data_IF_607897728554
#
_entry.id   IF_607897728554
#
_cell.length_a   1.000
_cell.length_b   1.000
_cell.length_c   1.000
_cell.angle_alpha   90.00
_cell.angle_beta   90.00
_cell.angle_gamma   90.00
#
_symmetry.space_group_name_H-M   'P 1'
#
loop_
_entity.id
_entity.type
_entity.pdbx_description
1 polymer ?
#
# COMPACT_ATOMS: atom_id res chain seq x y z
N UNK A 1 -7.32 -6.70 14.23
CA UNK A 1 -6.88 -7.43 13.54
C UNK A 1 -5.83 -6.59 12.98
N UNK A 2 -3.94 -7.19 13.46
CA UNK A 2 -2.85 -6.96 13.11
C UNK A 2 -2.54 -7.45 11.42
N UNK A 3 -2.23 -6.34 10.72
CA UNK A 3 -1.23 -6.76 9.22
C UNK A 3 0.02 -5.74 9.50
N UNK A 4 0.92 -6.80 9.29
CA UNK A 4 2.64 -6.23 8.97
C UNK A 4 3.02 -6.65 8.02
N UNK A 5 3.02 -5.36 7.01
CA UNK A 5 3.73 -5.73 5.31
C UNK A 5 4.75 -4.64 5.08
N UNK A 6 5.47 -5.18 4.06
CA UNK A 6 6.53 -4.45 3.50
C UNK A 6 7.77 -5.15 2.53
N UNK A 7 8.83 -4.17 2.40
CA UNK A 7 9.81 -5.27 2.25
C UNK A 7 10.79 -5.37 3.86
N UNK A 8 10.94 -6.99 3.67
CA UNK A 8 12.03 -7.68 4.85
C UNK A 8 13.15 -7.82 4.24
N UNK A 9 13.01 -7.63 3.19
CA UNK A 9 14.73 -7.96 2.68
C UNK A 9 15.21 -9.62 2.97
N UNK A 10 14.13 -10.43 3.27
CA UNK A 10 14.12 -11.60 3.80
C UNK A 10 13.27 -12.55 2.51
N UNK A 11 14.19 -13.69 2.76
CA UNK A 11 13.92 -15.07 1.56
C UNK A 11 13.38 -16.23 2.43
N UNK A 12 12.35 -16.73 2.57
CA UNK A 12 11.46 -17.72 3.63
C UNK A 12 11.95 -19.22 3.23
N UNK A 13 12.23 -19.33 1.68
CA UNK A 13 12.16 -19.93 1.31
C UNK A 13 11.06 -21.90 1.20
N UNK A 14 11.02 -22.66 0.51
CA UNK A 14 9.78 -23.74 0.07
C UNK A 14 9.62 -24.33 1.45
N UNK A 15 11.03 -24.82 2.13
CA UNK A 15 10.91 -25.69 3.55
C UNK A 15 10.14 -24.82 4.77
N UNK A 16 8.95 -25.38 4.89
CA UNK A 16 7.90 -25.13 6.15
C UNK A 16 8.56 -26.00 7.42
N UNK A 17 9.52 -26.56 7.19
CA UNK A 17 9.60 -27.95 8.87
C UNK A 17 9.47 -27.08 9.92
N UNK A 18 8.68 -26.97 11.24
CA UNK A 18 8.90 -26.45 11.78
C UNK A 18 8.21 -24.88 11.83
N UNK A 19 7.26 -24.56 10.83
CA UNK A 19 6.38 -23.34 10.74
C UNK A 19 5.16 -23.51 9.86
N UNK A 20 5.08 -24.62 9.99
CA UNK A 20 3.72 -25.20 8.99
C UNK A 20 2.24 -24.42 9.84
N UNK A 21 2.50 -23.82 10.48
CA UNK A 21 0.91 -22.84 10.97
C UNK A 21 0.98 -21.90 10.55
N UNK A 22 2.20 -21.30 10.46
CA UNK A 22 2.48 -19.80 10.03
C UNK A 22 3.03 -19.99 8.26
N UNK A 23 3.37 -20.80 7.98
CA UNK A 23 4.18 -20.43 6.25
C UNK A 23 3.74 -21.62 5.65
N UNK A 24 3.13 -21.52 4.33
CA UNK A 24 3.37 -22.54 3.61
C UNK A 24 4.44 -23.40 2.12
N UNK A 25 4.40 -23.64 1.35
CA UNK A 25 5.21 -24.30 0.26
C UNK A 25 5.85 -23.64 -0.28
N UNK A 26 4.81 -22.55 -0.63
CA UNK A 26 4.73 -22.14 -2.39
C UNK A 26 5.32 -21.06 -2.58
N UNK A 27 6.48 -20.65 -1.76
CA UNK A 27 7.24 -19.21 -1.98
C UNK A 27 8.83 -19.97 -3.05
N UNK A 28 9.57 -19.28 -3.05
CA UNK A 28 10.52 -18.90 -4.20
C UNK A 28 12.41 -19.24 -3.70
N UNK A 29 12.98 -20.37 -3.96
CA UNK A 29 13.97 -20.39 -4.14
C UNK A 29 14.40 -20.64 -2.31
N UNK A 30 15.50 -20.51 -1.44
CA UNK A 30 16.07 -21.18 -0.40
C UNK A 30 16.29 -20.17 0.39
N UNK A 31 15.60 -20.29 1.66
CA UNK A 31 15.66 -19.53 3.12
C UNK A 31 17.17 -18.91 3.48
N UNK A 32 16.99 -17.66 3.33
CA UNK A 32 18.19 -16.72 3.81
C UNK A 32 18.41 -16.86 5.08
N UNK A 33 19.07 -16.17 5.62
CA UNK A 33 19.83 -16.18 7.11
C UNK A 33 18.88 -14.99 7.72
N UNK A 34 18.57 -13.60 7.16
CA UNK A 34 16.97 -13.37 7.22
C UNK A 34 15.79 -13.77 6.74
N UNK A 35 15.91 -14.52 5.95
CA UNK A 35 14.27 -15.63 6.23
C UNK A 35 13.97 -16.30 7.29
N UNK A 36 15.42 -16.90 8.10
CA UNK A 36 15.26 -18.02 9.00
C UNK A 36 15.30 -16.68 10.38
N UNK A 37 15.47 -15.39 10.83
CA UNK A 37 15.09 -14.33 11.25
C UNK A 37 13.59 -14.31 11.61
N UNK A 38 13.30 -14.09 9.79
CA UNK A 38 11.97 -13.64 9.54
C UNK A 38 10.61 -14.44 10.22
N UNK A 39 10.99 -15.85 9.50
CA UNK A 39 10.16 -16.74 10.13
C UNK A 39 10.46 -17.50 11.75
N UNK A 40 11.42 -16.99 12.48
CA UNK A 40 11.18 -16.96 13.86
C UNK A 40 9.92 -16.29 14.63
N UNK A 41 10.69 -14.96 13.92
CA UNK A 41 9.96 -13.71 14.73
C UNK A 41 8.36 -13.91 14.52
N UNK A 42 7.84 -14.13 13.77
CA UNK A 42 6.65 -14.86 12.81
C UNK A 42 5.84 -15.41 13.49
N UNK A 43 6.68 -16.81 13.69
CA UNK A 43 6.13 -18.35 14.14
C UNK A 43 6.06 -17.45 15.89
N UNK A 44 6.81 -16.81 16.64
CA UNK A 44 6.80 -16.74 18.09
C UNK A 44 5.50 -15.45 18.11
N UNK A 45 5.15 -14.45 16.65
CA UNK A 45 4.09 -13.68 17.16
C UNK A 45 2.88 -14.54 16.55
N UNK A 46 2.72 -15.51 16.17
CA UNK A 46 1.65 -16.26 15.29
C UNK A 46 1.63 -15.49 14.37
N UNK A 47 1.97 -15.30 13.59
CA UNK A 47 2.05 -14.36 12.15
C UNK A 47 1.95 -14.60 11.06
N UNK A 48 1.05 -15.16 10.52
CA UNK A 48 0.75 -15.85 9.38
C UNK A 48 1.53 -15.11 7.77
N UNK A 49 2.55 -15.73 6.96
CA UNK A 49 2.86 -15.31 6.12
C UNK A 49 2.03 -15.46 4.59
N UNK A 50 1.69 -14.22 4.35
CA UNK A 50 0.32 -14.64 3.56
C UNK A 50 1.23 -15.02 1.95
N UNK A 51 2.14 -14.41 1.43
CA UNK A 51 2.77 -14.57 0.16
C UNK A 51 3.29 -16.60 0.24
N UNK A 52 3.38 -17.06 1.01
CA UNK A 52 3.98 -18.43 1.09
C UNK A 52 2.50 -19.49 1.04
N UNK A 53 1.27 -19.27 1.36
CA UNK A 53 0.25 -20.03 1.76
C UNK A 53 -0.26 -20.16 -0.01
N UNK A 54 -0.77 -18.93 -0.44
CA UNK A 54 -1.61 -19.32 -2.02
C UNK A 54 -0.66 -20.32 -3.12
N UNK A 55 -0.74 -20.93 -3.58
CA UNK A 55 0.03 -21.41 -5.54
C UNK A 55 -0.74 -20.70 -6.04
N UNK A 56 0.77 -19.81 -6.75
CA UNK A 56 0.75 -19.17 -7.35
C UNK A 56 1.68 -19.27 -8.72
N UNK A 57 1.76 -18.62 -9.76
CA UNK A 57 2.86 -18.80 -10.99
C UNK A 57 4.04 -17.95 -10.34
N UNK A 58 5.11 -18.23 -10.58
CA UNK A 58 6.34 -17.23 -10.13
C UNK A 58 6.15 -15.80 -10.73
N UNK A 59 5.50 -15.89 -11.94
CA UNK A 59 5.18 -14.26 -11.80
C UNK A 59 4.37 -12.91 -11.05
N UNK A 60 3.65 -14.11 -10.14
CA UNK A 60 2.76 -13.82 -9.17
C UNK A 60 2.84 -13.53 -8.07
N UNK A 61 4.41 -14.16 -7.93
CA UNK A 61 5.28 -14.13 -6.34
C UNK A 61 6.35 -13.61 -6.27
N UNK A 62 6.99 -13.35 -7.41
CA UNK A 62 7.96 -12.09 -7.40
C UNK A 62 7.71 -11.34 -7.19
N UNK A 63 8.36 -10.11 -6.17
CA UNK A 63 8.14 -8.79 -5.78
C UNK A 63 9.14 -8.05 -6.17
N UNK A 64 10.02 -8.35 -6.04
CA UNK A 64 11.25 -7.42 -6.66
C UNK A 64 11.99 -8.15 -8.10
N UNK A 65 12.72 -7.39 -8.95
CA UNK A 65 13.22 -8.29 -10.06
C UNK A 65 14.25 -6.91 -10.31
N UNK A 66 15.48 -7.83 -10.34
CA UNK A 66 16.47 -7.18 -10.90
C UNK A 66 16.61 -5.92 -11.67
N UNK A 67 17.56 -5.11 -12.08
CA UNK A 67 17.68 -3.72 -13.23
C UNK A 67 17.87 -4.25 -14.41
N UNK A 68 18.88 -5.49 -14.26
CA UNK A 68 18.68 -6.64 -15.35
C UNK A 68 18.19 -7.37 -16.19
N UNK A 69 16.67 -7.52 -15.50
CA UNK A 69 15.94 -8.48 -15.77
C UNK A 69 16.19 -10.44 -15.33
N UNK A 70 17.09 -10.13 -14.84
CA UNK A 70 17.83 -11.76 -14.82
C UNK A 70 17.01 -12.65 -13.28
N UNK A 71 17.39 -11.63 -12.28
CA UNK A 71 17.21 -11.96 -11.25
C UNK A 71 15.85 -12.08 -10.08
N UNK A 72 14.80 -12.72 -9.85
CA UNK A 72 13.45 -12.34 -9.21
C UNK A 72 13.91 -12.98 -7.88
N UNK A 73 13.33 -11.99 -7.25
CA UNK A 73 12.96 -12.55 -5.71
C UNK A 73 11.59 -12.11 -4.96
N UNK A 74 11.03 -13.12 -4.41
CA UNK A 74 10.51 -12.72 -2.87
C UNK A 74 10.70 -12.10 -1.93
N UNK A 75 10.87 -10.81 -1.15
CA UNK A 75 11.15 -9.90 -0.15
C UNK A 75 10.21 -9.62 0.18
N UNK A 76 8.99 -8.64 -0.56
CA UNK A 76 7.75 -8.10 -0.23
C UNK A 76 6.89 -9.21 0.83
N UNK A 77 6.45 -9.23 1.68
CA UNK A 77 5.50 -10.16 2.30
C UNK A 77 4.26 -9.23 3.01
N UNK A 78 2.98 -9.63 3.37
CA UNK A 78 1.35 -9.33 3.92
C UNK A 78 1.42 -10.13 4.72
N UNK A 79 1.89 -10.20 6.04
CA UNK A 79 1.62 -11.30 6.76
C UNK A 79 0.12 -10.98 8.30
N UNK A 80 -0.50 -11.64 8.41
CA UNK A 80 -1.58 -11.48 9.51
C UNK A 80 -1.43 -12.02 10.69
N UNK A 81 -2.27 -11.90 11.75
CA UNK A 81 -2.29 -12.77 12.88
C UNK A 81 -2.59 -13.91 12.37
N UNK A 82 -2.49 -14.95 12.97
CA UNK A 82 -3.03 -16.76 12.65
C UNK A 82 -4.61 -16.98 12.82
N UNK A 83 -5.13 -16.37 13.65
CA UNK A 83 -6.31 -16.23 14.15
C UNK A 83 -7.35 -15.54 12.80
N UNK A 84 -6.90 -15.04 11.95
CA UNK A 84 -7.47 -14.31 10.92
C UNK A 84 -6.93 -15.08 9.67
N UNK A 85 -6.30 -15.94 9.70
CA UNK A 85 -5.58 -16.93 8.41
C UNK A 85 -6.64 -16.93 7.34
N UNK A 86 -8.21 -17.66 8.04
CA UNK A 86 -9.06 -17.96 7.13
C UNK A 86 -9.26 -16.72 6.36
N UNK A 87 -9.12 -15.65 6.59
CA UNK A 87 -9.99 -14.57 6.88
C UNK A 87 -9.05 -13.85 5.18
N UNK A 88 -7.67 -13.92 5.08
CA UNK A 88 -6.92 -13.75 3.77
C UNK A 88 -7.49 -14.96 2.95
N UNK A 89 -7.94 -14.23 1.37
CA UNK A 89 -8.49 -15.09 0.52
C UNK A 89 -7.42 -15.34 -0.84
N UNK A 90 -6.68 -14.47 -0.54
CA UNK A 90 -5.04 -14.26 -1.55
C UNK A 90 -4.24 -13.15 -1.49
N UNK A 91 -3.08 -13.95 -1.46
CA UNK A 91 -2.13 -12.42 -1.53
C UNK A 91 -0.80 -13.33 -2.62
N UNK A 92 -0.93 -11.93 -3.65
CA UNK A 92 -0.13 -11.82 -5.05
C UNK A 92 0.20 -10.49 -5.54
N UNK A 93 1.40 -10.62 -6.45
CA UNK A 93 1.79 -9.57 -7.06
C UNK A 93 0.93 -9.18 -8.56
N UNK A 94 1.01 -7.72 -8.06
CA UNK A 94 0.66 -7.38 -9.41
C UNK A 94 1.66 -6.58 -10.57
N UNK A 95 1.56 -7.69 -11.40
CA UNK A 95 2.29 -6.97 -12.95
C UNK A 95 2.25 -6.35 -13.30
N UNK A 96 1.18 -6.08 -13.92
CA UNK A 96 0.09 -5.00 -14.52
C UNK A 96 0.29 -3.07 -14.19
N UNK A 97 0.55 -3.61 -13.05
CA UNK A 97 0.77 -1.97 -12.57
C UNK A 97 1.98 -1.26 -12.62
N UNK A 98 2.26 -0.42 -13.40
CA UNK A 98 3.33 0.14 -13.58
C UNK A 98 3.84 0.81 -12.58
N UNK A 99 4.67 1.20 -11.45
CA UNK A 99 5.12 1.86 -10.71
C UNK A 99 6.90 2.21 -10.66
N UNK A 100 7.21 2.66 -11.57
CA UNK A 100 8.52 2.83 -12.15
C UNK A 100 9.86 2.21 -11.14
N UNK A 101 9.34 0.77 -10.53
CA UNK A 101 10.24 0.50 -9.68
C UNK A 101 10.80 -1.00 -9.72
N UNK A 102 11.69 -1.20 -9.49
CA UNK A 102 12.34 -2.56 -9.36
C UNK A 102 11.30 -3.41 -8.80
N UNK A 103 10.83 -3.24 -7.59
CA UNK A 103 9.36 -3.47 -6.90
C UNK A 103 8.32 -3.59 -7.50
N UNK A 104 7.33 -4.61 -7.61
CA UNK A 104 6.13 -4.91 -7.81
C UNK A 104 5.19 -5.04 -6.82
N UNK A 105 3.63 -4.03 -6.97
CA UNK A 105 2.78 -4.07 -6.32
C UNK A 105 2.12 -5.32 -5.66
N UNK A 106 2.35 -5.33 -4.43
CA UNK A 106 2.06 -6.90 -3.68
C UNK A 106 0.34 -6.71 -2.97
N UNK A 107 -0.45 -7.70 -3.29
CA UNK A 107 -1.78 -7.23 -2.83
C UNK A 107 -2.17 -8.72 -2.26
N UNK A 108 -3.18 -8.18 -0.86
CA UNK A 108 -3.93 -9.28 -0.78
C UNK A 108 -5.29 -8.97 -0.78
N UNK A 109 -5.82 -10.14 -1.01
CA UNK A 109 -7.84 -10.05 -0.80
C UNK A 109 -7.94 -10.71 0.51
N UNK A 110 -8.55 -9.54 1.28
CA UNK A 110 -9.39 -10.14 2.71
C UNK A 110 -10.35 -10.33 2.68
N UNK A 111 -11.79 -11.53 3.44
CA UNK A 111 -12.69 -11.23 3.89
C UNK A 111 -13.17 -10.68 5.27
N UNK A 112 -13.47 -9.13 5.63
CA UNK A 112 -13.30 -8.91 6.75
C UNK A 112 -14.92 -8.55 7.06
N UNK A 113 -15.32 -9.38 8.27
CA UNK A 113 -16.55 -8.75 8.95
C UNK A 113 -16.34 -7.93 9.39
N UNK A 114 -16.80 -6.71 9.73
CA UNK A 114 -17.00 -5.00 10.16
C UNK A 114 -17.54 -5.15 11.47
N UNK A 115 -17.64 -5.22 12.78
CA UNK A 115 -18.57 -4.88 13.63
C UNK A 115 -19.07 -3.62 13.25
N UNK A 116 -20.66 -3.35 13.37
CA UNK A 116 -20.80 -1.63 13.08
C UNK A 116 -20.85 -0.91 14.46
N UNK A 117 -20.00 -0.40 14.28
CA UNK A 117 -20.07 0.65 15.63
C UNK A 117 -20.60 1.67 15.21
N UNK A 118 -21.86 1.67 16.29
CA UNK A 118 -22.68 2.27 16.16
C UNK A 118 -22.15 3.93 17.08
N UNK A 119 -21.60 4.85 16.58
CA UNK A 119 -21.42 5.99 17.03
C UNK A 119 -22.18 6.56 17.11
N UNK A 120 -23.17 6.80 18.21
CA UNK A 120 -24.24 7.27 18.26
C UNK A 120 -23.54 9.10 18.11
N UNK A 121 -23.20 9.21 16.64
CA UNK A 121 -22.79 10.48 16.48
C UNK A 121 -24.56 11.36 16.07
N UNK A 122 -24.70 11.82 17.06
CA UNK A 122 -25.90 12.84 16.83
C UNK A 122 -25.73 13.64 15.47
N UNK A 123 -25.77 13.42 14.20
CA UNK A 123 -25.11 14.32 13.21
C UNK A 123 -26.55 15.16 13.11
N UNK A 124 -26.68 16.04 13.93
CA UNK A 124 -27.49 17.17 13.36
C UNK A 124 -26.56 17.45 12.29
N UNK A 125 -27.38 17.67 10.80
CA UNK A 125 -27.36 18.13 9.63
C UNK A 125 -26.76 19.39 9.94
N UNK A 126 -25.74 19.98 9.63
CA UNK A 126 -25.53 21.58 9.86
C UNK A 126 -25.73 22.03 8.89
N UNK A 127 -26.71 22.25 9.06
CA UNK A 127 -27.62 23.36 7.53
C UNK A 127 -26.74 24.31 7.84
N UNK A 128 -25.90 24.43 7.03
CA UNK A 128 -24.82 25.71 6.17
C UNK A 128 -26.05 27.05 6.29
N UNK A 129 -26.01 27.65 6.76
CA UNK A 129 -26.67 28.83 6.46
C UNK A 129 -26.44 29.85 5.45
N UNK A 130 -27.12 28.94 4.66
CA UNK A 130 -27.59 29.94 2.86
C UNK A 130 -27.53 31.28 2.88
N UNK A 131 -27.55 32.22 4.01
CA UNK A 131 -28.13 33.89 3.79
C UNK A 131 -27.00 34.47 2.82
N UNK A 132 -25.77 33.95 3.36
CA UNK A 132 -24.57 34.89 2.86
C UNK A 132 -24.21 34.47 1.08
N UNK A 133 -25.01 33.59 0.74
CA UNK A 133 -25.16 33.80 -0.85
C UNK A 133 -25.94 34.65 -1.38
N UNK A 134 -27.02 35.10 -0.88
CA UNK A 134 -27.36 36.17 -1.51
C UNK A 134 -27.01 37.67 -1.04
N UNK A 135 -25.72 37.77 -0.45
CA UNK A 135 -25.12 39.06 -0.27
C UNK A 135 -24.33 39.39 -1.37
N UNK A 136 -24.48 40.15 -2.24
CA UNK A 136 -23.53 40.47 -3.88
C UNK A 136 -22.80 41.34 -3.22
N UNK A 137 -22.30 41.90 -2.29
CA UNK A 137 -20.76 42.21 -2.45
C UNK A 137 -20.29 41.28 -1.52
N UNK A 138 -20.44 40.02 -0.60
CA UNK A 138 -19.45 39.14 -0.38
C UNK A 138 -19.02 38.36 -1.71
N UNK A 139 -20.34 37.63 -2.46
CA UNK A 139 -19.99 37.21 -3.51
C UNK A 139 -19.24 38.00 -4.78
N UNK A 140 -19.39 39.06 -4.64
CA UNK A 140 -18.03 40.07 -5.29
C UNK A 140 -16.74 39.91 -5.00
N UNK A 141 -16.89 39.82 -3.62
CA UNK A 141 -15.73 40.22 -2.74
C UNK A 141 -14.86 38.36 -2.90
N UNK A 142 -15.53 37.31 -3.12
CA UNK A 142 -15.20 36.37 -3.26
C UNK A 142 -14.70 36.30 -4.79
N UNK A 143 -15.13 36.50 -5.78
CA UNK A 143 -14.89 36.27 -7.05
C UNK A 143 -13.30 36.86 -7.23
N UNK A 144 -13.24 38.51 -6.80
CA UNK A 144 -12.14 39.00 -7.11
C UNK A 144 -11.17 38.35 -6.27
N UNK A 145 -11.06 37.76 -5.17
CA UNK A 145 -10.14 36.88 -4.16
C UNK A 145 -10.24 35.86 -5.10
N UNK A 146 -10.80 35.05 -5.17
CA UNK A 146 -10.62 33.68 -5.92
C UNK A 146 -9.46 34.30 -7.15
N UNK A 147 -9.99 34.96 -8.57
CA UNK A 147 -9.43 35.65 -9.70
C UNK A 147 -8.19 36.01 -9.36
N UNK A 148 -7.65 37.07 -8.37
CA UNK A 148 -6.44 37.24 -8.36
C UNK A 148 -5.75 36.13 -7.83
N UNK A 149 -6.19 35.20 -7.44
CA UNK A 149 -5.49 33.56 -6.42
C UNK A 149 -4.84 32.80 -7.45
N UNK A 150 -6.09 32.58 -8.58
CA UNK A 150 -5.65 31.90 -10.06
C UNK A 150 -4.92 32.47 -10.84
N UNK A 151 -5.18 33.93 -11.13
CA UNK A 151 -3.89 35.20 -11.60
C UNK A 151 -2.14 34.83 -11.28
N UNK A 152 -2.24 34.56 -9.80
CA UNK A 152 -1.12 34.92 -8.92
C UNK A 152 -0.42 32.77 -9.50
N UNK A 153 -1.45 32.30 -9.39
CA UNK A 153 -0.96 30.74 -9.61
C UNK A 153 -0.67 30.84 -11.11
N UNK A 154 -1.34 31.27 -12.01
CA UNK A 154 -0.77 31.48 -13.60
C UNK A 154 0.47 31.90 -14.18
N UNK A 155 0.52 33.11 -13.52
CA UNK A 155 2.13 33.75 -13.25
C UNK A 155 3.02 32.92 -13.09
N UNK A 156 2.71 32.39 -11.43
CA UNK A 156 4.05 31.36 -11.37
C UNK A 156 4.38 30.45 -12.43
N UNK A 157 3.21 29.51 -12.95
CA UNK A 157 3.63 28.45 -14.04
C UNK A 157 4.18 28.89 -15.05
N UNK A 158 4.14 30.39 -15.68
CA UNK A 158 4.55 30.74 -17.00
C UNK A 158 5.91 31.67 -16.71
N UNK A 159 6.35 31.96 -15.37
CA UNK A 159 7.41 32.59 -14.89
C UNK A 159 8.63 32.04 -15.01
N UNK A 160 8.45 30.29 -15.00
CA UNK A 160 9.66 29.99 -14.90
C UNK A 160 10.07 29.83 -16.66
N UNK A 161 10.68 30.52 -16.90
CA UNK A 161 11.15 30.59 -18.59
C UNK A 161 11.94 31.92 -18.82
N UNK A 162 13.44 32.24 -18.52
CA UNK A 162 13.98 33.39 -19.13
C UNK A 162 15.19 33.35 -18.70
N UNK A 163 16.21 32.70 -18.75
CA UNK A 163 17.98 33.60 -18.91
C UNK A 163 18.69 32.81 -17.98
N UNK A 164 19.46 31.66 -18.01
CA UNK A 164 20.55 31.37 -17.57
C UNK A 164 21.55 32.39 -18.60
N UNK A 165 22.20 33.24 -18.01
CA UNK A 165 23.33 34.11 -18.89
C UNK A 165 24.90 33.01 -18.80
N UNK A 166 25.80 32.72 -19.65
CA UNK A 166 26.64 32.04 -20.09
C UNK A 166 27.76 32.85 -19.13
N UNK A 167 28.29 32.09 -18.22
CA UNK A 167 30.14 32.27 -18.01
C UNK A 167 30.58 31.07 -17.65
#
# INVERSE_FOLDING_TARGET
MTILMGDFNAKVGTDNTGYEDIMGRHELGERNKNGKRFANLYAFNKLVIGGTIFPHKRIQKTTWTSPDHTTQYQIDYICINQKYRRRMEDVRTKRGADMASDHHLLVAKMKLKLMKHWTTRRTISQKFNTAFRRDTDKLNNFKIVLGSRVQAFHDLLNGEGTTMKSK
#
